data_IF_024320083465
#
_entry.id   IF_024320083465
#
_cell.length_a   1.000
_cell.length_b   1.000
_cell.length_c   1.000
_cell.angle_alpha   90.00
_cell.angle_beta   90.00
_cell.angle_gamma   90.00
#
_symmetry.space_group_name_H-M   'P 1'
#
loop_
_entity.id
_entity.type
_entity.pdbx_description
1 polymer ?
#
# COMPACT_ATOMS: atom_id res chain seq x y z
N UNK A 1 -5.00 39.35 -3.53
CA UNK A 1 -5.10 38.62 -4.92
C UNK A 1 -4.05 39.86 -5.20
N UNK A 2 -5.07 41.38 -5.27
CA UNK A 2 -4.31 42.60 -5.80
C UNK A 2 -3.27 42.82 -5.46
N UNK A 3 -3.00 42.85 -3.96
CA UNK A 3 -1.63 43.15 -3.46
C UNK A 3 -0.45 42.02 -3.01
N UNK A 4 -0.75 40.69 -3.77
CA UNK A 4 -0.08 39.83 -4.03
C UNK A 4 0.26 39.19 -2.52
N UNK A 5 -0.87 39.01 -1.27
CA UNK A 5 -0.71 38.53 -0.22
C UNK A 5 -1.26 37.16 -0.76
N UNK A 6 -2.00 37.02 -1.61
CA UNK A 6 -3.23 35.48 -1.58
C UNK A 6 -2.54 35.32 -3.33
N UNK A 7 -1.70 34.36 -3.44
CA UNK A 7 -1.56 33.84 -5.10
C UNK A 7 -3.06 32.73 -5.34
N UNK A 8 -3.26 32.50 -6.54
CA UNK A 8 -4.15 31.58 -6.89
C UNK A 8 -3.59 30.79 -7.44
N UNK A 9 -2.78 29.09 -6.90
CA UNK A 9 -1.54 28.15 -7.41
C UNK A 9 -2.60 27.76 -9.14
N UNK A 10 -3.77 27.15 -8.84
CA UNK A 10 -4.41 26.43 -9.80
C UNK A 10 -6.31 26.57 -9.78
N UNK A 11 -6.44 26.44 -11.18
CA UNK A 11 -8.35 26.71 -11.22
C UNK A 11 -8.19 25.74 -12.10
N UNK A 12 -9.49 25.18 -12.25
CA UNK A 12 -10.11 24.03 -12.60
C UNK A 12 -11.72 24.58 -12.64
N UNK A 13 -12.17 24.12 -14.27
CA UNK A 13 -13.56 24.95 -14.12
C UNK A 13 -14.58 24.15 -15.10
N UNK A 14 -15.36 24.05 -14.67
CA UNK A 14 -16.26 23.44 -15.79
C UNK A 14 -17.61 24.29 -15.56
N UNK A 15 -17.70 25.26 -17.19
CA UNK A 15 -18.38 26.67 -17.20
C UNK A 15 -19.91 26.42 -17.37
N UNK A 16 -20.92 27.26 -16.14
CA UNK A 16 -22.05 27.04 -15.94
C UNK A 16 -22.13 25.72 -14.65
N UNK A 17 -21.27 25.20 -14.17
CA UNK A 17 -21.65 23.91 -13.28
C UNK A 17 -20.65 24.43 -12.22
N UNK A 18 -19.35 23.91 -11.64
CA UNK A 18 -17.98 23.62 -10.95
C UNK A 18 -16.86 24.34 -11.06
N UNK A 19 -16.31 25.53 -10.58
CA UNK A 19 -15.37 25.70 -10.80
C UNK A 19 -14.45 25.06 -8.96
N UNK A 20 -13.29 24.85 -9.47
CA UNK A 20 -12.40 24.52 -8.14
C UNK A 20 -11.19 25.35 -8.39
N UNK A 21 -11.02 26.36 -7.08
CA UNK A 21 -9.73 27.50 -7.03
C UNK A 21 -8.97 26.94 -6.01
N UNK A 22 -7.51 26.75 -6.27
CA UNK A 22 -6.67 26.33 -4.80
C UNK A 22 -5.36 27.53 -4.80
N UNK A 23 -5.45 28.11 -3.60
CA UNK A 23 -5.27 29.19 -3.19
C UNK A 23 -4.22 29.35 -2.13
N UNK A 24 -3.28 30.03 -2.01
CA UNK A 24 -2.14 30.05 -0.86
C UNK A 24 -1.64 31.44 -0.18
N UNK A 25 -1.36 31.82 0.65
CA UNK A 25 -0.91 33.19 1.22
C UNK A 25 0.68 33.15 1.48
N UNK A 26 1.08 34.10 0.83
CA UNK A 26 2.80 34.89 0.97
C UNK A 26 2.87 34.72 2.43
N UNK A 27 1.69 35.68 3.56
CA UNK A 27 1.96 35.62 4.48
C UNK A 27 1.46 34.14 5.79
N UNK A 28 2.04 33.55 6.52
CA UNK A 28 1.11 32.31 7.27
C UNK A 28 0.32 32.95 8.25
N UNK A 29 0.11 34.59 8.36
CA UNK A 29 -0.96 35.36 10.02
C UNK A 29 -2.48 35.25 8.78
N UNK A 30 -2.08 34.94 7.37
CA UNK A 30 -3.88 35.19 6.81
C UNK A 30 -3.69 34.05 6.31
N UNK A 31 -5.29 33.56 6.50
CA UNK A 31 -5.86 32.18 5.68
C UNK A 31 -6.38 32.81 4.48
N UNK A 32 -5.53 32.14 3.45
CA UNK A 32 -5.87 32.48 2.10
C UNK A 32 -7.45 32.40 1.60
N UNK A 33 -8.02 31.14 2.55
CA UNK A 33 -9.15 30.52 2.07
C UNK A 33 -10.26 31.83 2.25
N UNK A 34 -10.69 32.12 3.90
CA UNK A 34 -10.98 32.94 4.37
C UNK A 34 -10.96 34.14 4.01
N UNK A 35 -9.84 34.64 3.02
CA UNK A 35 -9.49 35.76 2.62
C UNK A 35 -9.83 36.07 0.75
N UNK A 36 -10.38 34.81 0.46
CA UNK A 36 -11.51 35.18 -1.29
C UNK A 36 -12.71 34.67 -0.74
N UNK A 37 -13.22 33.96 0.45
CA UNK A 37 -14.55 33.77 1.03
C UNK A 37 -15.14 34.98 0.97
N UNK A 38 -14.37 35.57 2.38
CA UNK A 38 -15.48 36.92 2.78
C UNK A 38 -16.29 36.37 3.76
N UNK A 39 -16.72 37.78 4.21
CA UNK A 39 -17.92 37.25 5.80
C UNK A 39 -19.03 36.91 5.07
N UNK A 40 -19.21 35.60 5.92
CA UNK A 40 -20.27 34.97 4.95
C UNK A 40 -20.42 34.26 3.51
N UNK A 41 -19.11 34.24 3.28
CA UNK A 41 -19.02 34.12 1.85
C UNK A 41 -19.58 35.12 1.15
N UNK A 42 -19.39 36.67 1.00
CA UNK A 42 -19.76 37.30 0.39
C UNK A 42 -18.89 37.95 -1.34
N UNK A 43 -17.89 37.77 -0.92
CA UNK A 43 -16.74 37.93 -1.99
C UNK A 43 -17.11 36.42 -2.77
N UNK A 44 -17.08 35.42 -2.74
CA UNK A 44 -17.19 34.12 -3.74
C UNK A 44 -18.84 34.55 -4.44
N UNK A 45 -19.85 35.06 -3.44
CA UNK A 45 -21.09 34.61 -3.96
C UNK A 45 -21.28 35.88 -4.80
N UNK A 46 -20.42 37.13 -4.71
CA UNK A 46 -20.62 38.08 -5.62
C UNK A 46 -19.74 37.08 -7.56
N UNK A 47 -19.28 36.79 -7.42
CA UNK A 47 -18.81 36.12 -8.42
C UNK A 47 -19.34 34.70 -8.86
N UNK A 48 -19.84 33.64 -7.67
CA UNK A 48 -21.53 32.85 -8.89
C UNK A 48 -22.30 33.77 -9.36
N UNK A 49 -22.93 34.96 -8.47
CA UNK A 49 -23.76 35.72 -9.32
C UNK A 49 -23.46 36.08 -10.73
N UNK A 50 -22.38 36.57 -10.49
CA UNK A 50 -21.96 37.27 -11.97
C UNK A 50 -21.76 35.85 -13.40
N UNK A 51 -20.99 34.24 -12.52
CA UNK A 51 -21.39 33.75 -13.23
C UNK A 51 -22.67 32.60 -13.40
N UNK A 52 -23.75 33.15 -13.69
CA UNK A 52 -24.68 32.81 -13.44
C UNK A 52 -25.18 31.78 -12.76
N UNK A 53 -25.18 31.64 -11.46
CA UNK A 53 -25.08 30.18 -10.39
C UNK A 53 -23.87 29.25 -10.58
N UNK A 54 -23.30 29.50 -11.04
CA UNK A 54 -21.25 28.39 -10.96
C UNK A 54 -21.03 28.27 -9.64
N UNK A 55 -21.01 26.85 -9.20
CA UNK A 55 -20.75 26.95 -8.06
C UNK A 55 -19.03 26.72 -7.96
N UNK A 56 -18.22 27.84 -7.08
CA UNK A 56 -17.11 27.76 -6.89
C UNK A 56 -16.43 27.36 -5.28
N UNK A 57 -15.96 26.07 -5.47
CA UNK A 57 -15.42 26.18 -4.25
C UNK A 57 -13.49 26.39 -3.92
N UNK A 58 -13.55 27.26 -3.00
CA UNK A 58 -12.00 27.54 -2.50
C UNK A 58 -11.43 26.86 -1.52
N UNK A 59 -10.05 26.05 -2.65
CA UNK A 59 -9.48 25.45 -1.14
C UNK A 59 -8.23 25.71 -0.89
N UNK A 60 -7.18 25.81 0.03
CA UNK A 60 -6.24 25.75 0.17
C UNK A 60 -5.16 24.66 -0.65
N UNK A 61 -4.46 25.69 -1.00
CA UNK A 61 -3.46 24.85 -1.90
C UNK A 61 -1.93 24.31 -1.48
N UNK A 62 -1.93 23.49 -0.88
CA UNK A 62 -0.79 22.43 -0.17
C UNK A 62 0.80 21.88 -1.32
N UNK A 63 1.88 21.52 -1.10
CA UNK A 63 2.78 21.18 -1.79
C UNK A 63 3.01 19.72 -0.97
N UNK A 64 2.10 19.22 0.25
CA UNK A 64 2.26 17.65 0.49
C UNK A 64 0.69 17.52 -0.61
N UNK A 65 1.19 16.66 -1.27
CA UNK A 65 -0.33 16.07 -2.34
C UNK A 65 -1.19 15.20 -1.08
N UNK A 66 -0.68 14.58 0.00
CA UNK A 66 -1.55 14.21 0.54
C UNK A 66 -3.00 14.98 1.09
N UNK A 67 -1.85 16.50 1.80
CA UNK A 67 -2.95 17.41 2.44
C UNK A 67 -3.50 18.18 1.25
N UNK A 68 -3.26 18.31 0.13
CA UNK A 68 -3.67 19.03 -1.21
C UNK A 68 -5.02 18.28 -1.50
N UNK A 69 -5.04 16.71 -1.96
CA UNK A 69 -6.09 15.83 -1.96
C UNK A 69 -6.35 15.79 -1.15
N UNK A 70 -6.93 16.17 -0.04
CA UNK A 70 -7.87 16.57 1.16
C UNK A 70 -8.19 17.44 0.96
N UNK A 71 -7.74 18.53 0.93
CA UNK A 71 -8.58 19.79 0.44
C UNK A 71 -9.28 20.08 -0.41
N UNK A 72 -8.91 19.27 -1.87
CA UNK A 72 -9.29 19.24 -2.69
C UNK A 72 -10.83 18.95 -2.82
N UNK A 73 -11.02 17.40 -2.17
CA UNK A 73 -12.02 16.90 -1.97
C UNK A 73 -12.84 17.66 -1.34
N UNK A 74 -13.06 18.56 -0.29
CA UNK A 74 -13.87 19.51 0.14
C UNK A 74 -14.87 20.04 -0.70
N UNK A 75 -16.31 19.65 -0.38
CA UNK A 75 -16.67 19.30 0.94
C UNK A 75 -16.66 18.24 1.87
N UNK A 76 -16.12 17.31 0.76
CA UNK A 76 -16.59 16.05 1.57
C UNK A 76 -14.95 15.68 2.76
N UNK A 77 -15.68 15.08 3.76
CA UNK A 77 -14.30 14.90 4.90
C UNK A 77 -13.67 13.08 4.39
N UNK A 78 -12.24 13.62 4.20
CA UNK A 78 -11.63 12.41 3.96
C UNK A 78 -10.75 11.82 5.93
N UNK A 79 -10.70 11.20 5.61
CA UNK A 79 -10.58 10.47 6.96
C UNK A 79 -8.96 10.05 7.03
N UNK A 80 -8.28 9.37 5.93
CA UNK A 80 -7.06 9.25 5.03
C UNK A 80 -6.49 9.50 3.45
N UNK A 81 -5.40 9.27 3.09
CA UNK A 81 -5.23 9.66 1.88
C UNK A 81 -3.62 8.57 1.94
N UNK A 82 -3.40 7.94 0.98
CA UNK A 82 -2.48 7.28 0.77
C UNK A 82 -1.78 7.29 -0.66
N UNK A 83 -0.71 8.12 -0.96
CA UNK A 83 -0.39 8.09 -2.29
C UNK A 83 0.74 7.57 -2.83
N UNK A 84 0.66 6.54 -4.04
CA UNK A 84 1.10 6.26 -5.30
C UNK A 84 1.90 6.58 -5.69
N UNK A 85 3.06 7.53 -5.63
CA UNK A 85 3.72 8.28 -6.69
C UNK A 85 4.40 7.57 -7.79
N UNK A 86 4.46 6.29 -7.79
CA UNK A 86 4.88 5.65 -8.97
C UNK A 86 4.07 5.71 -10.08
N UNK A 87 2.77 5.13 -9.90
CA UNK A 87 1.69 5.51 -10.57
C UNK A 87 0.83 6.85 -10.90
N UNK A 88 0.79 7.59 -9.98
CA UNK A 88 0.75 8.47 -9.83
C UNK A 88 -1.15 8.44 -9.02
N UNK A 89 -1.16 7.94 -8.57
CA UNK A 89 -2.56 7.77 -7.60
C UNK A 89 -2.54 7.65 -6.61
N UNK A 90 -3.97 8.62 -5.95
CA UNK A 90 -3.86 8.95 -4.45
C UNK A 90 -5.40 7.77 -4.20
N UNK A 91 -4.85 7.11 -3.16
CA UNK A 91 -6.18 6.32 -3.02
C UNK A 91 -6.80 6.65 -1.93
N UNK A 92 -7.95 7.15 -1.42
CA UNK A 92 -8.61 8.13 -0.13
C UNK A 92 -9.61 7.68 0.29
N UNK A 93 -9.62 7.08 1.67
CA UNK A 93 -10.74 6.82 2.40
C UNK A 93 -11.43 7.80 3.47
N UNK A 94 -12.89 7.67 2.53
CA UNK A 94 -13.61 7.94 3.06
C UNK A 94 -15.00 7.72 4.06
N UNK A 95 -15.60 8.43 5.16
CA UNK A 95 -16.44 7.55 5.69
C UNK A 95 -17.65 7.12 4.71
N UNK A 96 -18.27 6.14 5.38
CA UNK A 96 -19.22 5.53 4.28
C UNK A 96 -20.75 6.42 3.71
N UNK A 97 -20.94 7.19 4.66
CA UNK A 97 -21.88 8.49 4.45
C UNK A 97 -21.54 9.36 3.50
N UNK A 98 -20.14 9.49 3.26
CA UNK A 98 -19.58 10.12 2.62
C UNK A 98 -18.87 10.02 1.31
N UNK A 99 -18.94 9.20 0.84
CA UNK A 99 -18.49 8.21 -0.86
C UNK A 99 -19.51 9.09 -1.65
N UNK A 100 -20.84 9.13 -1.68
CA UNK A 100 -21.35 10.04 -2.52
C UNK A 100 -21.02 11.26 -3.00
N UNK A 101 -20.40 11.85 -1.54
CA UNK A 101 -20.65 12.82 -1.99
C UNK A 101 -18.86 13.69 -2.69
N UNK A 102 -18.25 12.34 -1.80
CA UNK A 102 -17.03 12.82 -2.65
C UNK A 102 -16.30 12.45 -3.73
N UNK A 103 -17.20 11.41 -4.50
CA UNK A 103 -17.52 11.19 -5.62
C UNK A 103 -18.31 12.48 -6.68
N UNK A 104 -19.71 12.99 -6.01
CA UNK A 104 -20.25 13.70 -6.43
C UNK A 104 -21.12 13.80 -7.20
N UNK A 105 -22.25 14.25 -7.68
CA UNK A 105 -23.05 14.31 -8.63
C UNK A 105 -22.60 13.65 -9.97
N UNK A 106 -22.59 12.73 -10.97
CA UNK A 106 -21.72 11.89 -12.05
C UNK A 106 -20.47 11.92 -12.10
N UNK A 107 -19.80 11.89 -10.76
CA UNK A 107 -18.65 12.11 -10.41
C UNK A 107 -17.60 13.45 -10.81
N UNK A 108 -18.35 14.72 -11.14
CA UNK A 108 -17.94 15.56 -10.88
C UNK A 108 -16.78 16.27 -10.08
N UNK A 109 -17.48 15.68 -8.82
CA UNK A 109 -16.04 16.36 -7.28
C UNK A 109 -14.97 15.35 -7.71
N UNK A 110 -14.94 14.60 -8.05
CA UNK A 110 -13.96 13.52 -7.86
C UNK A 110 -13.00 13.78 -9.16
N UNK A 111 -13.76 13.81 -10.28
CA UNK A 111 -13.08 14.73 -11.86
C UNK A 111 -12.52 15.76 -11.71
N UNK A 112 -13.04 16.84 -10.92
CA UNK A 112 -12.57 18.17 -11.08
C UNK A 112 -11.15 18.25 -9.64
N UNK A 113 -11.11 17.02 -9.42
CA UNK A 113 -10.20 17.21 -7.90
C UNK A 113 -8.74 16.42 -8.60
N UNK A 114 -9.07 15.35 -9.49
CA UNK A 114 -7.69 14.22 -10.31
C UNK A 114 -7.56 14.91 -11.18
N UNK A 115 -8.09 16.46 -11.85
CA UNK A 115 -7.66 17.25 -12.92
C UNK A 115 -6.98 18.85 -12.29
N UNK A 116 -7.39 19.15 -10.82
CA UNK A 116 -6.71 20.16 -9.87
C UNK A 116 -5.33 19.51 -9.44
N UNK A 117 -5.77 18.27 -9.29
CA UNK A 117 -4.09 17.73 -8.81
C UNK A 117 -3.33 17.25 -9.78
N UNK A 118 -3.92 17.16 -10.35
CA UNK A 118 -3.18 16.39 -11.92
C UNK A 118 -2.59 14.79 -11.14
N UNK A 119 -3.65 14.00 -10.82
CA UNK A 119 -3.43 12.68 -10.17
C UNK A 119 -5.14 11.61 -10.18
N UNK A 120 -4.43 10.61 -10.28
CA UNK A 120 -5.38 9.64 -10.35
C UNK A 120 -6.29 9.87 -8.84
N UNK A 121 -7.33 9.86 -8.38
CA UNK A 121 -7.88 9.87 -7.11
C UNK A 121 -9.04 8.47 -7.33
N UNK A 122 -8.73 7.53 -6.26
CA UNK A 122 -9.32 5.97 -6.09
C UNK A 122 -9.94 6.17 -4.79
N UNK A 123 -11.56 6.44 -4.53
CA UNK A 123 -12.33 7.15 -3.69
C UNK A 123 -12.85 5.56 -2.87
N UNK A 124 -12.69 5.13 -1.64
CA UNK A 124 -13.31 4.07 -0.90
C UNK A 124 -13.64 4.40 0.40
N UNK A 125 -14.24 3.67 0.93
CA UNK A 125 -15.44 3.77 2.29
C UNK A 125 -14.16 3.17 3.19
N UNK A 126 -14.61 3.34 4.93
CA UNK A 126 -13.79 2.59 5.62
C UNK A 126 -14.26 1.49 5.48
N UNK A 127 -14.99 0.81 5.65
CA UNK A 127 -15.56 -0.43 5.36
C UNK A 127 -15.31 -1.09 4.31
N UNK A 128 -15.13 -0.55 2.86
CA UNK A 128 -14.77 -1.91 2.07
C UNK A 128 -13.25 -1.35 1.93
N UNK A 129 -12.23 -0.60 2.39
CA UNK A 129 -10.66 -0.76 2.89
C UNK A 129 -10.44 -1.39 3.45
N UNK A 130 -11.28 -1.59 5.19
CA UNK A 130 -10.93 -2.85 6.04
C UNK A 130 -11.14 -3.85 5.26
N UNK A 131 -12.52 -4.24 4.53
CA UNK A 131 -12.84 -5.67 4.50
C UNK A 131 -11.38 -6.18 3.25
N UNK A 132 -10.64 -5.21 2.23
CA UNK A 132 -9.71 -5.73 1.53
C UNK A 132 -8.09 -5.67 2.06
N UNK A 133 -8.04 -4.93 2.87
CA UNK A 133 -6.84 -5.05 4.18
C UNK A 133 -6.92 -6.12 4.83
N UNK A 134 -8.28 -6.66 5.13
CA UNK A 134 -8.43 -8.30 5.96
C UNK A 134 -8.37 -9.07 4.87
N UNK A 135 -8.80 -9.41 3.55
CA UNK A 135 -8.59 -10.63 2.07
C UNK A 135 -6.79 -10.36 2.05
N UNK A 136 -6.01 -8.99 2.39
CA UNK A 136 -4.74 -9.22 1.98
C UNK A 136 -3.98 -9.61 3.04
N UNK A 137 -4.37 -9.98 4.53
CA UNK A 137 -3.68 -10.07 5.38
C UNK A 137 -3.95 -12.16 5.29
N UNK A 138 -5.53 -12.27 4.95
CA UNK A 138 -5.23 -14.12 4.99
C UNK A 138 -4.40 -14.29 3.87
N UNK A 139 -4.65 -13.71 2.45
CA UNK A 139 -3.88 -14.73 1.53
C UNK A 139 -2.40 -14.45 2.24
N UNK A 140 -1.74 -13.43 2.61
CA UNK A 140 -0.09 -13.74 3.09
C UNK A 140 -0.09 -14.56 4.28
N UNK A 141 -1.34 -15.14 5.29
CA UNK A 141 -1.29 -15.56 6.13
C UNK A 141 -1.34 -17.60 5.58
N UNK A 142 -2.24 -17.74 4.12
CA UNK A 142 -2.04 -18.79 3.56
C UNK A 142 -0.99 -19.34 3.00
N UNK A 143 -0.50 -18.06 2.42
CA UNK A 143 1.13 -18.03 1.55
C UNK A 143 2.21 -18.73 2.75
N UNK A 144 2.72 -17.78 3.83
CA UNK A 144 3.74 -18.11 4.93
C UNK A 144 3.27 -19.75 5.27
N UNK A 145 1.72 -20.23 5.42
CA UNK A 145 1.51 -21.48 5.76
C UNK A 145 1.84 -22.69 4.83
N UNK A 146 1.32 -22.69 3.47
CA UNK A 146 1.66 -23.26 2.40
C UNK A 146 3.25 -23.21 1.98
N UNK A 147 4.53 -22.17 2.50
CA UNK A 147 5.72 -22.19 2.80
C UNK A 147 6.14 -23.29 4.03
N UNK A 148 5.60 -22.78 4.79
CA UNK A 148 5.92 -23.68 6.26
C UNK A 148 5.73 -24.97 5.87
N UNK A 149 4.64 -25.88 5.45
CA UNK A 149 4.64 -27.17 4.92
C UNK A 149 5.58 -27.50 3.99
N UNK A 150 6.11 -26.86 3.09
CA UNK A 150 6.87 -26.90 2.12
C UNK A 150 8.24 -27.48 2.48
N UNK A 151 8.47 -26.23 3.63
CA UNK A 151 9.75 -26.31 4.79
C UNK A 151 9.87 -27.64 5.29
N UNK A 152 8.65 -28.25 6.14
CA UNK A 152 8.62 -29.25 7.18
C UNK A 152 8.86 -30.33 5.91
N UNK A 153 7.85 -30.66 4.70
CA UNK A 153 8.41 -31.98 4.17
C UNK A 153 9.83 -31.90 3.27
N UNK A 154 10.58 -30.87 3.36
CA UNK A 154 11.98 -30.26 2.88
C UNK A 154 12.71 -31.30 3.54
N UNK A 155 12.45 -31.21 4.80
CA UNK A 155 12.98 -31.63 6.28
C UNK A 155 12.84 -32.84 6.57
N UNK A 156 11.33 -33.83 6.45
CA UNK A 156 11.06 -34.94 6.41
C UNK A 156 11.75 -35.65 5.33
N UNK A 157 11.69 -35.17 4.37
CA UNK A 157 12.58 -35.56 3.08
C UNK A 157 13.93 -35.84 3.38
N UNK A 158 14.63 -35.17 4.08
CA UNK A 158 16.27 -35.30 4.61
C UNK A 158 16.23 -36.45 5.50
N UNK A 159 15.28 -36.64 6.42
CA UNK A 159 15.05 -37.83 7.47
C UNK A 159 14.91 -38.77 6.78
N UNK A 160 14.47 -39.43 5.63
CA UNK A 160 13.53 -40.53 5.34
C UNK A 160 15.63 -41.50 4.53
N UNK A 161 16.37 -40.74 4.30
CA UNK A 161 17.16 -41.06 4.09
C UNK A 161 17.86 -42.04 4.74
N UNK A 162 17.51 -43.20 5.49
CA UNK A 162 18.42 -43.94 6.84
C UNK A 162 19.71 -44.54 6.70
N UNK A 163 20.47 -43.39 6.87
CA UNK A 163 21.78 -43.77 6.98
C UNK A 163 22.32 -44.47 7.91
N UNK A 164 22.44 -46.36 7.04
CA UNK A 164 23.15 -47.11 8.40
C UNK A 164 24.51 -46.84 9.22
N UNK A 165 24.49 -47.09 10.41
CA UNK A 165 26.17 -46.71 10.94
C UNK A 165 27.12 -48.00 10.34
N UNK A 166 28.15 -47.62 10.09
CA UNK A 166 29.02 -48.94 10.07
C UNK A 166 28.80 -50.10 11.34
N UNK A 167 28.98 -51.05 10.64
CA UNK A 167 29.07 -52.56 11.77
C UNK A 167 30.78 -52.86 12.02
N UNK A 168 31.78 -51.98 11.56
CA UNK A 168 33.02 -52.46 11.89
C UNK A 168 33.31 -52.65 13.43
N UNK A 169 33.74 -52.93 13.94
CA UNK A 169 34.07 -53.87 15.79
C UNK A 169 35.35 -52.51 15.82
N UNK A 170 35.88 -51.72 16.51
CA UNK A 170 37.62 -51.20 16.50
C UNK A 170 38.12 -51.70 17.70
N UNK A 171 39.67 -51.65 17.87
CA UNK A 171 40.26 -52.59 18.39
C UNK A 171 39.87 -52.68 19.97
N UNK A 172 38.92 -51.51 20.55
CA UNK A 172 38.62 -51.23 22.22
C UNK A 172 37.45 -51.86 22.06
N UNK A 173 37.01 -52.90 21.06
CA UNK A 173 35.84 -53.48 20.97
C UNK A 173 34.32 -52.61 21.43
N UNK A 174 34.65 -51.66 20.90
CA UNK A 174 33.69 -50.38 20.53
C UNK A 174 33.17 -50.18 18.99
N UNK A 175 32.07 -50.45 18.60
CA UNK A 175 31.65 -50.20 17.32
C UNK A 175 31.79 -49.00 16.53
N UNK A 176 32.46 -48.66 15.21
CA UNK A 176 32.79 -47.68 14.34
C UNK A 176 31.87 -46.67 14.39
N UNK A 177 31.88 -45.36 14.74
CA UNK A 177 31.12 -44.36 14.74
C UNK A 177 30.48 -43.84 13.45
N UNK A 178 31.61 -44.02 12.16
CA UNK A 178 30.99 -43.70 10.68
C UNK A 178 29.56 -44.54 10.23
N UNK A 179 29.42 -43.42 9.99
CA UNK A 179 28.36 -44.00 8.44
C UNK A 179 28.95 -44.88 7.59
N UNK A 180 27.88 -46.17 7.20
CA UNK A 180 28.11 -47.27 6.43
C UNK A 180 27.93 -46.27 4.64
N UNK A 181 28.70 -46.79 3.54
CA UNK A 181 28.23 -46.50 2.21
C UNK A 181 27.21 -46.95 1.95
N UNK A 182 26.48 -46.84 1.26
CA UNK A 182 24.82 -46.85 0.95
C UNK A 182 25.07 -47.97 0.04
N UNK A 183 25.78 -48.72 -0.55
CA UNK A 183 26.21 -49.99 -0.97
C UNK A 183 26.99 -51.26 -0.27
N UNK A 184 27.36 -50.57 1.22
CA UNK A 184 27.74 -51.63 2.06
C UNK A 184 27.42 -51.33 3.44
N UNK A 185 27.97 -52.23 4.45
CA UNK A 185 27.65 -52.63 5.39
C UNK A 185 29.00 -51.37 6.00
N UNK A 186 29.48 -51.29 5.78
CA UNK A 186 31.09 -50.93 6.38
C UNK A 186 31.42 -49.23 5.80
N UNK A 187 31.88 -48.30 6.78
CA UNK A 187 32.36 -47.05 6.34
C UNK A 187 33.46 -47.21 4.96
N UNK A 188 33.78 -46.26 4.33
CA UNK A 188 35.32 -46.04 3.09
C UNK A 188 36.22 -46.26 4.09
N UNK A 189 36.68 -46.16 5.53
CA UNK A 189 37.88 -46.26 5.90
C UNK A 189 38.34 -47.91 5.55
N UNK A 190 39.70 -47.96 4.75
CA UNK A 190 40.39 -48.77 4.42
C UNK A 190 40.63 -50.32 5.29
N UNK A 191 40.70 -50.18 6.26
CA UNK A 191 40.51 -51.49 7.37
C UNK A 191 39.00 -51.86 7.47
N UNK A 192 37.94 -51.70 7.31
CA UNK A 192 36.34 -51.74 7.25
C UNK A 192 35.95 -52.10 5.96
N UNK A 193 36.82 -51.37 4.70
CA UNK A 193 36.60 -51.83 3.20
C UNK A 193 36.76 -52.66 3.33
N UNK A 194 38.34 -53.70 3.95
CA UNK A 194 38.24 -54.89 3.71
C UNK A 194 37.46 -56.51 4.29
N UNK A 195 36.67 -55.58 5.35
CA UNK A 195 35.63 -56.41 5.91
C UNK A 195 34.40 -57.06 5.43
N UNK A 196 34.38 -55.56 4.00
CA UNK A 196 33.33 -55.82 3.46
C UNK A 196 33.52 -56.97 2.17
N UNK A 197 34.34 -57.28 1.31
CA UNK A 197 34.96 -58.06 0.46
C UNK A 197 35.15 -59.44 1.25
N UNK A 198 35.35 -59.87 2.45
CA UNK A 198 35.17 -61.07 2.74
C UNK A 198 34.48 -61.88 2.86
N UNK A 199 33.16 -61.22 2.89
CA UNK A 199 31.62 -61.86 2.31
C UNK A 199 31.27 -62.77 1.28
N UNK A 200 32.68 -62.78 -0.02
CA UNK A 200 32.49 -63.42 -1.09
C UNK A 200 32.80 -64.76 -1.19
N UNK A 201 34.33 -65.06 0.03
CA UNK A 201 34.30 -66.46 -0.37
C UNK A 201 33.63 -67.30 1.04
#
# INVERSE_FOLDING_TARGET
ISDGIVEINRVVREPGNRSKIAVSSNDSNIDPVGACVGQRGSRVRMVVDELSGERIDIVKYSDDMGEFVKNVLSPSKVSDVFINEEEKIAFVIVPDDQVSLAIGKDGHNAKLAARMTNWKIDIKSETQWAEEKMKELEEKKEEEEKAKVKTKKKIKKRKEKKVKRCKAILRSGKRCTNLAKPDSNYCGLPAHKKLDTKKEN
#
